data_IF_766096237401
#
_entry.id   IF_766096237401
#
_cell.length_a   1.000
_cell.length_b   1.000
_cell.length_c   1.000
_cell.angle_alpha   90.00
_cell.angle_beta   90.00
_cell.angle_gamma   90.00
#
_symmetry.space_group_name_H-M   'P 1'
#
loop_
_entity.id
_entity.type
_entity.pdbx_description
1 polymer ?
#
# COMPACT_ATOMS: atom_id res chain seq x y z
N UNK A 1 2.65 -26.71 -7.63
CA UNK A 1 2.50 -25.11 -8.57
C UNK A 1 1.27 -24.34 -7.50
N UNK A 2 1.73 -23.53 -6.12
CA UNK A 2 0.60 -23.35 -5.62
C UNK A 2 -0.67 -22.72 -6.30
N UNK A 3 -1.88 -23.16 -5.99
CA UNK A 3 -2.77 -22.17 -6.43
C UNK A 3 -3.31 -20.75 -6.02
N UNK A 4 -4.23 -20.31 -7.13
CA UNK A 4 -3.76 -18.39 -7.12
C UNK A 4 -4.61 -18.04 -5.79
N UNK A 5 -5.17 -19.15 -4.26
CA UNK A 5 -5.57 -18.69 -3.46
C UNK A 5 -4.91 -18.39 -2.31
N UNK A 6 -4.13 -19.63 -2.48
CA UNK A 6 -2.69 -19.83 -1.46
C UNK A 6 -1.51 -18.88 -2.00
N UNK A 7 -1.45 -18.36 -3.02
CA UNK A 7 -0.69 -17.10 -3.10
C UNK A 7 -1.05 -15.85 -2.84
N UNK A 8 -2.12 -15.66 -2.90
CA UNK A 8 -3.24 -14.41 -2.39
C UNK A 8 -2.70 -14.21 -1.35
N UNK A 9 -3.11 -15.54 -0.18
CA UNK A 9 -2.86 -15.92 1.20
C UNK A 9 -1.47 -15.37 1.38
N UNK A 10 -0.48 -15.77 0.81
CA UNK A 10 0.78 -15.01 0.94
C UNK A 10 1.50 -13.77 0.53
N UNK A 11 0.77 -13.22 0.02
CA UNK A 11 0.82 -11.52 -0.34
C UNK A 11 0.00 -10.95 0.43
N UNK A 12 -1.16 -11.39 1.30
CA UNK A 12 -1.68 -10.55 2.05
C UNK A 12 -0.59 -10.98 3.71
N UNK A 13 -0.16 -12.18 3.89
CA UNK A 13 0.83 -11.95 5.33
C UNK A 13 2.02 -11.26 5.03
N UNK A 14 2.68 -10.86 3.40
CA UNK A 14 3.71 -10.22 2.96
C UNK A 14 3.58 -8.63 3.45
N UNK A 15 2.34 -8.33 2.99
CA UNK A 15 1.59 -7.30 3.08
C UNK A 15 1.50 -6.69 4.65
N UNK A 16 1.20 -7.39 5.58
CA UNK A 16 0.83 -7.24 6.85
C UNK A 16 2.70 -7.28 7.27
N UNK A 17 3.18 -7.88 6.92
CA UNK A 17 5.01 -7.95 7.59
C UNK A 17 5.42 -6.63 6.91
N UNK A 18 5.59 -6.24 5.78
CA UNK A 18 5.86 -4.72 5.24
C UNK A 18 4.82 -3.83 6.21
N UNK A 19 3.64 -3.55 6.22
CA UNK A 19 2.82 -2.65 7.23
C UNK A 19 3.62 -2.73 8.62
N UNK A 20 4.06 -4.19 9.15
CA UNK A 20 4.71 -4.17 10.14
C UNK A 20 5.46 -3.39 10.73
N UNK A 21 6.83 -3.15 9.74
CA UNK A 21 8.02 -2.91 9.28
C UNK A 21 7.92 -1.23 9.41
N UNK A 22 6.92 -0.44 8.52
CA UNK A 22 6.39 0.77 8.32
C UNK A 22 6.11 1.48 9.44
N UNK A 23 5.28 0.46 10.11
CA UNK A 23 4.61 1.24 11.51
C UNK A 23 5.93 1.22 12.49
N UNK A 24 6.81 0.35 12.70
CA UNK A 24 7.65 0.60 13.67
C UNK A 24 8.31 1.50 13.20
N UNK A 25 9.04 1.89 11.79
CA UNK A 25 9.95 2.75 11.81
C UNK A 25 9.21 4.46 11.68
N UNK A 26 8.34 4.38 11.03
CA UNK A 26 7.36 5.48 11.08
C UNK A 26 6.22 6.26 12.11
N UNK A 27 5.90 5.28 13.03
CA UNK A 27 4.71 4.94 14.00
C UNK A 27 3.41 5.35 13.28
N UNK A 28 2.50 5.46 14.05
CA UNK A 28 0.97 5.17 13.39
C UNK A 28 0.82 6.53 12.66
N UNK A 29 1.89 7.02 11.64
CA UNK A 29 1.95 8.34 11.09
C UNK A 29 0.71 8.45 9.59
N UNK A 30 0.06 7.28 9.25
CA UNK A 30 -1.19 7.10 8.58
C UNK A 30 -2.57 7.75 9.51
N UNK A 31 -2.66 6.69 10.44
CA UNK A 31 -3.63 6.56 11.05
C UNK A 31 -3.42 8.51 11.99
N UNK A 32 -2.67 9.02 12.39
CA UNK A 32 -2.86 10.40 12.77
C UNK A 32 -3.01 11.73 11.74
N UNK A 33 -2.79 11.21 10.21
CA UNK A 33 -3.27 12.12 9.04
C UNK A 33 -4.52 12.21 9.00
N UNK A 34 -5.53 10.70 8.78
CA UNK A 34 -6.38 10.49 8.87
C UNK A 34 -6.87 10.77 9.71
N UNK A 35 -6.63 10.58 11.03
CA UNK A 35 -7.67 11.62 12.13
C UNK A 35 -7.92 13.44 12.30
N UNK A 36 -6.96 13.70 11.64
CA UNK A 36 -6.88 15.42 10.90
C UNK A 36 -7.58 15.59 10.25
N UNK A 37 -7.50 14.94 8.97
CA UNK A 37 -7.59 15.35 7.31
C UNK A 37 -8.86 14.12 6.62
N UNK A 38 -9.92 13.24 7.79
CA UNK A 38 -10.61 12.21 7.10
C UNK A 38 -9.56 11.27 5.94
N UNK A 39 -10.87 10.74 5.25
CA UNK A 39 -10.77 9.88 4.03
C UNK A 39 -9.69 10.58 2.85
N UNK A 40 -9.69 12.25 3.19
CA UNK A 40 -8.75 12.72 2.09
C UNK A 40 -7.81 12.38 2.28
N UNK A 41 -6.94 12.60 3.14
CA UNK A 41 -5.38 11.52 3.78
C UNK A 41 -5.50 10.59 3.01
N UNK A 42 -6.07 9.13 2.97
CA UNK A 42 -6.27 8.53 2.46
C UNK A 42 -6.20 8.15 0.75
N UNK A 43 -7.26 9.12 0.24
CA UNK A 43 -7.40 9.05 -1.17
C UNK A 43 -6.08 9.66 -1.88
N UNK A 44 -5.52 10.67 -1.24
CA UNK A 44 -4.14 11.96 -1.87
C UNK A 44 -2.87 10.39 -1.85
N UNK A 45 -3.04 9.80 -0.63
CA UNK A 45 -1.38 8.74 -0.13
C UNK A 45 -1.76 7.82 -1.66
N UNK A 46 -3.25 7.22 -1.88
CA UNK A 46 -3.54 6.28 -2.44
C UNK A 46 -3.08 6.86 -4.11
N UNK A 47 -3.59 8.35 -4.40
CA UNK A 47 -3.77 8.65 -5.43
C UNK A 47 -1.80 8.57 -5.99
N UNK A 48 -1.29 9.22 -5.22
CA UNK A 48 0.44 9.17 -5.09
C UNK A 48 1.32 7.67 -5.63
N UNK A 49 0.66 6.61 -4.76
CA UNK A 49 1.62 5.47 -5.94
C UNK A 49 0.80 5.37 -6.78
N UNK A 50 -0.51 5.62 -7.59
CA UNK A 50 -1.21 5.35 -8.61
C UNK A 50 -0.40 6.15 -9.47
N UNK A 51 -0.14 7.44 -9.63
CA UNK A 51 0.87 8.23 -10.17
C UNK A 51 2.09 7.29 -10.51
N UNK A 52 2.82 7.15 -9.39
CA UNK A 52 4.17 6.24 -9.29
C UNK A 52 4.27 5.10 -10.10
N UNK A 53 2.63 4.28 -10.33
CA UNK A 53 2.42 3.09 -11.05
C UNK A 53 2.45 3.52 -12.70
N UNK A 54 2.05 4.32 -13.00
CA UNK A 54 1.52 4.96 -14.18
C UNK A 54 3.11 5.43 -14.65
N UNK A 55 3.81 6.11 -14.00
CA UNK A 55 5.27 6.20 -14.39
C UNK A 55 6.02 5.74 -14.59
N UNK A 56 5.86 4.32 -13.89
CA UNK A 56 6.74 2.95 -14.03
C UNK A 56 6.37 2.66 -14.60
N UNK A 57 5.33 2.41 -15.43
CA UNK A 57 4.69 1.92 -16.35
C UNK A 57 5.01 2.42 -18.14
N UNK A 58 4.98 3.89 -17.71
CA UNK A 58 5.08 4.65 -19.25
C UNK A 58 6.71 5.15 -19.65
N UNK A 59 7.42 4.94 -18.71
CA UNK A 59 9.09 5.68 -18.81
C UNK A 59 9.52 3.64 -19.88
N UNK A 60 10.13 4.31 -20.02
CA UNK A 60 11.03 3.46 -21.41
C UNK A 60 12.10 2.44 -20.76
N UNK A 61 12.34 3.34 -19.33
CA UNK A 61 13.47 2.73 -19.18
C UNK A 61 12.90 1.19 -18.44
N UNK A 62 14.16 0.13 -18.41
CA UNK A 62 14.02 -1.25 -17.67
C UNK A 62 13.99 -1.21 -16.20
N UNK A 63 12.65 -0.82 -15.71
CA UNK A 63 12.07 -0.66 -14.57
C UNK A 63 11.97 -2.03 -13.45
N UNK A 64 12.82 -2.54 -13.23
CA UNK A 64 12.93 -3.68 -12.66
C UNK A 64 11.51 -3.83 -11.87
N UNK A 65 10.82 -5.29 -12.26
CA UNK A 65 9.75 -5.71 -11.71
C UNK A 65 9.42 -5.64 -10.36
N UNK A 66 10.01 -5.34 -9.85
CA UNK A 66 10.04 -5.15 -8.26
C UNK A 66 9.68 -3.78 -7.95
N UNK A 67 9.65 -2.68 -8.26
CA UNK A 67 9.71 -1.72 -8.39
C UNK A 67 7.94 -1.31 -8.41
N UNK A 68 7.32 -2.07 -9.55
CA UNK A 68 6.43 -2.49 -9.85
C UNK A 68 5.42 -2.80 -8.44
N UNK A 69 5.84 -4.28 -8.59
CA UNK A 69 5.67 -5.09 -7.25
C UNK A 69 4.99 -4.63 -5.89
N UNK A 70 6.38 -3.64 -5.54
CA UNK A 70 6.31 -2.71 -4.57
C UNK A 70 5.02 -1.80 -4.24
N UNK A 71 5.04 -1.15 -5.43
CA UNK A 71 4.12 -0.35 -5.66
C UNK A 71 3.09 -0.83 -5.36
N UNK A 72 2.32 -1.37 -6.17
CA UNK A 72 1.08 -2.56 -5.98
C UNK A 72 1.31 -2.99 -3.90
N UNK A 73 1.72 -3.55 -3.91
CA UNK A 73 2.23 -3.89 -2.44
C UNK A 73 1.73 -2.36 -1.43
N UNK A 74 2.32 -1.66 -2.09
CA UNK A 74 1.65 -0.05 -1.21
C UNK A 74 0.25 -0.12 -1.58
N UNK A 75 0.82 -0.07 -2.22
CA UNK A 75 -1.45 0.55 -2.69
C UNK A 75 -2.29 -0.18 -1.65
N UNK A 76 -2.35 -1.89 -2.02
CA UNK A 76 -2.93 -2.31 -1.22
C UNK A 76 -2.74 -2.47 0.69
N UNK A 77 -1.68 -2.18 0.99
CA UNK A 77 -1.74 -1.21 2.18
C UNK A 77 -2.36 -0.27 2.17
N UNK A 78 -2.54 0.96 1.59
CA UNK A 78 -2.71 1.74 1.65
C UNK A 78 -4.54 1.41 1.88
N UNK A 79 -4.93 0.83 0.99
CA UNK A 79 -5.92 0.37 0.89
C UNK A 79 -6.79 -0.47 2.43
N UNK A 80 -6.04 -1.38 2.80
CA UNK A 80 -5.97 -1.80 3.96
C UNK A 80 -6.26 -0.65 4.98
N UNK A 81 -5.14 -0.34 5.63
CA UNK A 81 -5.17 1.12 6.77
C UNK A 81 -6.18 1.72 6.13
N UNK A 82 -6.68 2.35 4.87
CA UNK A 82 -7.97 3.11 5.12
C UNK A 82 -9.21 2.50 5.82
N UNK A 83 -9.47 0.99 5.72
CA UNK A 83 -10.43 0.04 6.05
C UNK A 83 -10.49 0.03 7.58
N UNK A 84 -8.57 0.02 8.16
CA UNK A 84 -8.88 -0.19 9.48
C UNK A 84 -9.60 1.22 10.16
N UNK A 85 -9.00 2.59 9.65
CA UNK A 85 -9.46 3.71 10.40
C UNK A 85 -10.80 4.01 10.43
N UNK A 86 -11.53 3.55 9.06
CA UNK A 86 -12.73 3.70 8.60
C UNK A 86 -13.88 2.74 9.65
N UNK A 87 -13.04 1.63 9.93
CA UNK A 87 -13.23 1.13 11.06
C UNK A 87 -13.79 1.12 12.60
N UNK A 88 -12.94 2.30 12.89
CA UNK A 88 -12.55 3.20 14.05
C UNK A 88 -13.87 4.51 14.54
N UNK A 89 -14.34 4.53 13.13
CA UNK A 89 -15.61 5.79 13.16
C UNK A 89 -16.82 5.64 13.26
#
# INVERSE_FOLDING_TARGET
>A
MDNKIEQHKRICVDLNEIYKHKNHDYGDSFGETYKKLGIISAITRITDKVNRLQSLCTKEQKVKDESIKDTLRDLANYSIMTLIEMKED
#
